data_IF_965633479489
#
_entry.id   IF_965633479489
#
_cell.length_a   1.000
_cell.length_b   1.000
_cell.length_c   1.000
_cell.angle_alpha   90.00
_cell.angle_beta   90.00
_cell.angle_gamma   90.00
#
_symmetry.space_group_name_H-M   'P 1'
#
loop_
_entity.id
_entity.type
_entity.pdbx_description
1 polymer ?
#
# COMPACT_ATOMS: atom_id res chain seq x y z
N UNK A 1 -14.46 77.91 33.58
CA UNK A 1 -13.83 77.79 31.80
C UNK A 1 -13.15 76.98 32.32
N UNK A 2 -12.81 75.88 31.83
CA UNK A 2 -11.36 74.60 31.20
C UNK A 2 -10.50 74.56 32.39
N UNK A 3 -10.94 72.96 32.75
CA UNK A 3 -10.79 71.87 32.54
C UNK A 3 -9.83 71.59 31.53
N UNK A 4 -8.65 70.60 31.82
CA UNK A 4 -7.96 69.78 31.07
C UNK A 4 -6.49 68.95 31.96
N UNK A 5 -7.22 68.11 31.94
CA UNK A 5 -5.52 66.98 31.87
C UNK A 5 -6.04 65.48 32.69
N UNK A 6 -6.81 64.62 31.66
CA UNK A 6 -6.15 63.42 30.94
C UNK A 6 -5.41 62.47 31.78
N UNK A 7 -6.20 61.66 32.14
CA UNK A 7 -5.72 60.10 31.82
C UNK A 7 -4.04 59.83 31.17
N UNK A 8 -3.56 58.93 32.14
CA UNK A 8 -2.31 58.45 32.59
C UNK A 8 -2.39 57.34 33.24
N UNK A 9 -2.48 55.95 31.74
CA UNK A 9 -1.84 54.86 31.82
C UNK A 9 -1.59 53.93 33.10
N UNK A 10 -2.99 53.35 32.83
CA UNK A 10 -2.77 51.87 32.58
C UNK A 10 -2.79 50.95 31.59
N UNK A 11 -1.48 50.57 31.21
CA UNK A 11 -1.62 49.57 30.60
C UNK A 11 -0.44 48.22 31.00
N UNK A 12 -0.79 47.67 31.89
CA UNK A 12 0.08 46.60 32.37
C UNK A 12 -0.84 44.91 32.16
N UNK A 13 -1.68 44.82 30.77
CA UNK A 13 -2.61 43.88 31.22
C UNK A 13 -2.49 43.46 29.75
N UNK A 14 -1.73 43.56 29.00
CA UNK A 14 -1.59 42.93 27.37
C UNK A 14 -0.53 41.72 27.66
N UNK A 15 -0.13 41.22 28.18
CA UNK A 15 0.65 39.85 28.65
C UNK A 15 -0.37 39.38 28.34
N UNK A 16 -1.58 38.94 27.86
CA UNK A 16 -2.57 38.19 26.90
C UNK A 16 -1.50 36.94 26.58
N UNK A 17 -1.13 35.72 27.20
CA UNK A 17 -1.28 34.69 27.01
C UNK A 17 -0.95 34.15 25.52
N UNK A 18 -0.19 34.69 24.73
CA UNK A 18 0.59 34.05 23.43
C UNK A 18 0.51 32.31 23.83
N UNK A 19 -0.34 31.90 24.40
CA UNK A 19 -0.37 30.03 24.91
C UNK A 19 0.09 29.66 23.59
N UNK A 20 1.54 29.32 23.35
CA UNK A 20 1.83 28.58 21.98
C UNK A 20 1.61 27.21 21.88
N UNK A 21 0.69 27.44 21.22
CA UNK A 21 -0.17 25.72 20.41
C UNK A 21 1.11 25.03 20.37
N UNK A 22 0.80 24.03 21.01
CA UNK A 22 2.23 22.70 20.87
C UNK A 22 2.18 22.50 19.09
N UNK A 23 3.67 22.25 18.60
CA UNK A 23 3.70 21.67 17.03
C UNK A 23 2.32 20.54 17.43
N UNK A 24 2.25 20.47 15.47
CA UNK A 24 1.10 19.73 15.69
C UNK A 24 1.41 18.47 14.23
N UNK A 25 1.47 17.26 14.06
CA UNK A 25 1.67 16.76 13.02
C UNK A 25 0.39 16.65 12.22
N UNK A 26 -0.44 16.97 11.61
CA UNK A 26 -1.98 15.94 11.04
C UNK A 26 -1.26 14.78 10.11
N UNK A 27 -1.95 13.46 10.30
CA UNK A 27 -1.70 12.49 9.36
C UNK A 27 -3.14 12.11 9.29
N UNK A 28 -2.99 11.04 7.70
CA UNK A 28 -4.35 11.01 7.14
C UNK A 28 -3.96 9.30 6.64
N UNK A 29 -4.77 8.66 6.46
CA UNK A 29 -4.57 7.41 5.94
C UNK A 29 -5.70 6.91 5.19
N UNK A 30 -5.35 5.80 4.24
CA UNK A 30 -6.91 5.05 3.01
C UNK A 30 -7.51 4.00 3.93
N UNK A 31 -7.29 4.07 5.37
CA UNK A 31 -8.38 3.43 5.87
C UNK A 31 -8.63 4.31 7.08
N UNK A 32 -9.83 3.60 7.88
CA UNK A 32 -9.76 3.69 9.22
C UNK A 32 -9.06 3.01 10.44
N UNK A 33 -8.26 4.37 10.81
CA UNK A 33 -7.43 3.76 11.97
C UNK A 33 -8.39 3.73 13.37
N UNK A 34 -10.01 3.97 13.47
CA UNK A 34 -10.13 3.87 14.74
C UNK A 34 -10.45 2.33 15.47
N UNK A 35 -10.09 2.03 16.68
CA UNK A 35 -10.64 0.64 17.20
C UNK A 35 -11.45 0.83 18.33
N UNK A 36 -12.91 0.69 18.54
CA UNK A 36 -13.82 1.48 19.58
C UNK A 36 -13.78 2.61 19.86
N UNK A 37 -12.99 2.69 21.20
CA UNK A 37 -13.13 4.82 21.22
C UNK A 37 -11.21 5.05 20.80
N UNK A 38 -10.55 3.88 20.59
CA UNK A 38 -8.88 4.84 20.59
C UNK A 38 -8.47 4.62 19.07
N UNK A 39 -7.05 4.70 18.47
CA UNK A 39 -6.40 4.30 17.80
C UNK A 39 -6.07 2.84 17.29
N UNK A 40 -6.30 2.58 16.51
CA UNK A 40 -5.52 0.83 16.24
C UNK A 40 -4.59 0.67 16.73
N UNK A 41 -3.86 -0.28 17.67
CA UNK A 41 -2.20 -0.42 17.98
C UNK A 41 -1.45 -0.58 17.07
N UNK A 42 -1.81 -1.35 15.84
CA UNK A 42 -0.74 -0.83 15.10
C UNK A 42 -0.28 0.36 14.29
N UNK A 43 -1.18 0.93 14.28
CA UNK A 43 -0.90 2.44 14.05
C UNK A 43 -0.36 3.48 15.01
N UNK A 44 -0.69 3.41 15.81
CA UNK A 44 0.61 4.14 16.85
C UNK A 44 2.16 3.28 17.34
N UNK A 45 1.86 1.69 17.02
CA UNK A 45 3.44 1.08 17.40
C UNK A 45 4.48 1.66 16.28
N UNK A 46 3.35 1.80 15.26
CA UNK A 46 4.16 2.15 13.60
C UNK A 46 4.72 3.49 13.90
N UNK A 47 3.56 4.44 14.67
CA UNK A 47 4.00 5.93 14.24
C UNK A 47 5.66 5.94 15.76
N UNK A 48 4.96 5.47 16.62
CA UNK A 48 5.86 5.41 17.63
C UNK A 48 7.18 4.96 17.24
N UNK A 49 7.87 4.21 16.79
CA UNK A 49 8.67 3.63 16.29
C UNK A 49 9.47 4.99 14.94
N UNK A 50 8.54 5.81 14.24
CA UNK A 50 8.90 6.55 12.92
C UNK A 50 9.58 7.83 14.20
N UNK A 51 8.74 7.95 14.66
CA UNK A 51 9.08 9.16 15.53
C UNK A 51 10.09 9.05 16.59
N UNK A 52 10.43 8.21 17.24
CA UNK A 52 11.60 7.48 18.12
C UNK A 52 12.78 7.42 17.21
N UNK A 53 12.84 7.01 15.91
CA UNK A 53 13.61 6.66 14.72
C UNK A 53 14.49 8.36 14.33
N UNK A 54 13.41 9.39 14.24
CA UNK A 54 13.78 10.92 14.38
C UNK A 54 13.99 11.56 15.86
N UNK A 55 14.61 10.48 16.79
CA UNK A 55 14.89 11.44 17.72
C UNK A 55 14.33 11.62 18.42
N UNK A 56 12.50 11.51 18.78
CA UNK A 56 12.05 12.20 19.78
C UNK A 56 11.64 11.29 20.43
N UNK A 57 11.69 11.24 21.87
CA UNK A 57 11.67 10.85 23.20
C UNK A 57 10.38 10.20 23.52
N UNK A 58 10.15 8.77 24.08
CA UNK A 58 8.99 8.18 24.39
C UNK A 58 7.81 9.25 25.44
N UNK A 59 6.66 9.15 25.36
CA UNK A 59 6.07 10.42 26.57
C UNK A 59 5.93 11.77 25.93
N UNK A 60 6.72 12.18 24.99
CA UNK A 60 6.45 13.85 24.15
C UNK A 60 5.94 13.49 23.22
N UNK A 61 4.45 12.38 23.17
CA UNK A 61 4.33 12.52 21.90
C UNK A 61 2.69 12.00 22.25
N UNK A 62 1.81 12.97 22.02
CA UNK A 62 -0.06 12.48 22.30
C UNK A 62 -0.08 12.64 21.01
N UNK A 63 -1.11 11.33 20.78
CA UNK A 63 -2.29 11.05 19.79
C UNK A 63 -3.44 11.41 19.85
N UNK A 64 -3.65 11.65 19.18
CA UNK A 64 -5.26 11.99 19.39
C UNK A 64 -6.19 11.66 17.98
N UNK A 65 -7.23 11.16 17.50
CA UNK A 65 -8.29 11.28 16.40
C UNK A 65 -8.35 12.74 16.12
N UNK A 66 -8.71 12.42 15.28
CA UNK A 66 -9.42 14.25 14.70
C UNK A 66 -10.92 13.67 14.71
N UNK A 67 -11.82 14.87 15.40
CA UNK A 67 -13.03 14.68 15.65
C UNK A 67 -14.12 14.65 14.26
N UNK A 68 -14.46 13.57 13.80
CA UNK A 68 -15.20 13.07 12.39
C UNK A 68 -14.40 12.71 11.46
N UNK A 69 -13.50 12.54 12.20
CA UNK A 69 -12.57 11.34 10.50
C UNK A 69 -11.84 11.01 11.17
N UNK A 70 -12.46 9.32 11.03
CA UNK A 70 -12.00 8.19 11.35
C UNK A 70 -10.51 7.94 10.82
N UNK A 71 -10.23 8.72 9.95
CA UNK A 71 -8.70 8.01 8.98
C UNK A 71 -7.82 8.87 8.84
N UNK A 72 -8.10 9.97 10.10
CA UNK A 72 -7.10 10.97 10.47
C UNK A 72 -6.57 11.11 11.77
N UNK A 73 -5.19 11.40 11.79
CA UNK A 73 -4.85 11.57 13.25
C UNK A 73 -4.20 12.55 13.48
N UNK A 74 -3.95 13.44 15.06
CA UNK A 74 -3.03 14.39 14.97
C UNK A 74 -2.20 13.84 16.30
N UNK A 75 -0.72 13.86 16.08
CA UNK A 75 -0.06 13.92 16.73
C UNK A 75 0.87 15.51 17.07
N UNK A 76 0.49 15.46 18.55
CA UNK A 76 1.14 16.91 19.26
C UNK A 76 2.16 16.36 19.92
N UNK A 77 3.47 17.25 19.69
CA UNK A 77 4.46 17.49 19.80
C UNK A 77 5.24 18.49 21.20
N UNK A 78 5.23 17.63 22.30
CA UNK A 78 5.57 17.90 23.36
C UNK A 78 7.06 18.90 23.68
N UNK A 79 7.25 19.41 22.55
CA UNK A 79 8.26 20.47 22.49
C UNK A 79 7.55 22.10 22.10
N UNK A 80 9.02 22.40 22.19
CA UNK A 80 9.20 23.99 20.90
C UNK A 80 8.71 23.94 19.87
N UNK A 81 8.18 25.05 19.20
CA UNK A 81 8.09 25.03 17.80
C UNK A 81 8.97 23.79 16.86
N UNK A 82 8.35 23.40 15.93
CA UNK A 82 9.59 22.04 14.62
C UNK A 82 10.74 23.34 14.38
N UNK A 83 11.61 23.02 14.44
CA UNK A 83 12.73 23.59 13.95
C UNK A 83 12.72 22.90 12.59
N UNK A 84 13.46 24.07 11.81
CA UNK A 84 13.69 23.64 10.08
C UNK A 84 14.28 22.24 9.79
N UNK A 85 14.97 22.10 11.15
CA UNK A 85 15.69 20.36 10.79
C UNK A 85 15.04 19.95 10.94
N UNK A 86 14.44 19.35 12.24
CA UNK A 86 12.87 19.08 12.31
C UNK A 86 11.47 18.58 11.78
N UNK A 87 11.48 19.51 10.98
CA UNK A 87 10.48 19.48 9.70
C UNK A 87 10.92 19.47 8.64
N UNK A 88 12.59 19.09 7.96
CA UNK A 88 12.96 19.00 6.83
C UNK A 88 13.27 17.15 7.14
N UNK A 89 13.44 16.75 8.59
CA UNK A 89 13.18 15.28 8.70
C UNK A 89 12.11 14.72 8.33
N UNK A 90 10.87 15.56 9.37
CA UNK A 90 9.54 14.40 9.05
C UNK A 90 9.54 14.82 7.79
N UNK A 91 9.25 15.49 6.74
CA UNK A 91 8.65 16.21 5.52
C UNK A 91 9.90 14.94 4.50
N UNK A 92 11.03 14.76 5.03
CA UNK A 92 12.57 13.46 4.00
C UNK A 92 11.36 12.44 4.46
N UNK A 93 10.30 11.96 5.60
CA UNK A 93 9.93 10.31 5.96
C UNK A 93 8.96 10.71 5.33
N UNK A 94 7.90 11.50 5.24
CA UNK A 94 6.77 11.76 4.94
C UNK A 94 6.59 11.57 3.25
N UNK A 95 7.29 12.28 2.40
CA UNK A 95 7.20 12.94 1.29
C UNK A 95 7.33 11.83 0.50
N UNK A 96 8.13 10.64 0.62
CA UNK A 96 8.43 9.78 -0.43
C UNK A 96 7.50 8.93 -0.51
N UNK A 97 6.79 8.31 1.01
CA UNK A 97 5.40 7.32 0.94
C UNK A 97 4.14 8.13 -0.10
N UNK A 98 3.94 9.50 -0.20
CA UNK A 98 3.12 10.57 -0.82
C UNK A 98 3.37 9.92 -1.92
N UNK A 99 4.93 10.28 -2.75
CA UNK A 99 5.24 9.65 -4.35
C UNK A 99 4.77 8.60 -4.52
N UNK A 100 5.10 7.92 -3.78
CA UNK A 100 5.11 6.08 -4.46
C UNK A 100 3.19 6.11 -4.72
N UNK A 101 2.71 7.36 -3.69
CA UNK A 101 1.40 6.29 -4.43
C UNK A 101 0.89 7.14 -5.49
N UNK A 102 1.44 8.30 -6.30
CA UNK A 102 1.51 9.15 -7.21
C UNK A 102 1.70 8.25 -8.44
N UNK A 103 2.48 7.02 -8.41
CA UNK A 103 2.72 6.24 -9.82
C UNK A 103 1.35 5.02 -9.74
N UNK A 104 0.44 5.54 -8.86
CA UNK A 104 -0.82 4.82 -8.93
C UNK A 104 -2.00 5.40 -9.42
N UNK A 105 -2.94 5.06 -10.19
CA UNK A 105 -2.61 3.97 -11.31
C UNK A 105 -1.50 3.45 -11.60
N UNK A 106 -1.28 2.34 -11.79
CA UNK A 106 0.53 1.67 -12.52
C UNK A 106 -0.18 1.53 -13.73
N UNK A 107 0.63 1.66 -14.84
CA UNK A 107 0.46 1.39 -15.98
C UNK A 107 1.09 -0.30 -16.44
N UNK A 108 0.63 -1.50 -17.01
CA UNK A 108 1.31 -2.57 -17.42
C UNK A 108 1.05 -2.32 -18.71
N UNK A 109 2.74 -2.84 -19.36
CA UNK A 109 3.17 -2.98 -20.92
C UNK A 109 3.48 -4.41 -20.85
N UNK A 110 2.58 -5.27 -22.01
CA UNK A 110 3.49 -6.75 -22.38
C UNK A 110 3.61 -6.21 -23.81
N UNK A 111 5.60 -6.65 -23.41
CA UNK A 111 6.04 -6.90 -24.97
C UNK A 111 6.61 -8.27 -25.27
N UNK A 112 6.92 -8.24 -26.25
CA UNK A 112 7.66 -9.74 -27.10
C UNK A 112 9.07 -9.42 -26.97
N UNK A 113 9.87 -10.58 -26.59
CA UNK A 113 10.91 -10.79 -26.49
C UNK A 113 12.12 -11.14 -27.33
N UNK A 114 11.28 -12.06 -28.41
CA UNK A 114 12.16 -12.04 -29.47
C UNK A 114 11.30 -11.32 -30.76
N UNK A 115 10.03 -10.70 -30.98
CA UNK A 115 9.02 -10.63 -31.76
C UNK A 115 7.58 -9.94 -31.46
N UNK A 116 8.15 -8.84 -31.86
CA UNK A 116 6.88 -8.00 -32.17
C UNK A 116 5.52 -8.54 -31.70
N UNK A 117 4.56 -7.87 -30.76
CA UNK A 117 3.35 -8.67 -30.74
C UNK A 117 2.58 -8.03 -31.21
N UNK A 118 1.51 -9.27 -32.40
CA UNK A 118 0.92 -8.37 -33.39
C UNK A 118 -0.05 -7.39 -33.10
N UNK A 119 -0.48 -6.80 -31.74
CA UNK A 119 -0.65 -5.84 -31.53
C UNK A 119 -0.65 -4.97 -29.64
N UNK A 120 -0.47 -3.68 -29.97
CA UNK A 120 0.07 -3.21 -28.34
C UNK A 120 -0.85 -3.54 -27.49
N UNK A 121 -0.44 -4.18 -26.39
CA UNK A 121 -1.00 -5.09 -25.27
C UNK A 121 -0.40 -3.72 -24.23
N UNK A 122 -1.35 -2.82 -23.66
CA UNK A 122 -1.40 -1.96 -22.52
C UNK A 122 -2.26 -1.46 -21.74
N UNK A 123 -1.80 -1.46 -20.46
CA UNK A 123 -3.33 -1.36 -20.11
C UNK A 123 -2.71 -0.28 -18.43
N UNK A 124 -3.89 0.23 -18.01
CA UNK A 124 -3.44 0.43 -16.24
C UNK A 124 -4.24 -0.42 -15.34
N UNK A 125 -3.80 0.01 -14.12
CA UNK A 125 -4.86 -0.76 -13.27
C UNK A 125 -4.48 -0.38 -11.66
N UNK A 126 -5.87 -0.69 -10.87
CA UNK A 126 -5.80 0.05 -9.68
C UNK A 126 -6.09 -0.93 -8.91
N UNK A 127 -4.95 -0.76 -7.62
CA UNK A 127 -5.11 -2.22 -6.59
C UNK A 127 -6.67 -1.83 -5.87
N UNK A 128 -7.22 -3.43 -6.21
CA UNK A 128 -8.61 -3.55 -5.45
C UNK A 128 -8.65 -4.55 -4.36
N UNK A 129 -9.52 -3.84 -3.35
CA UNK A 129 -9.80 -5.57 -2.16
C UNK A 129 -8.87 -5.67 -1.41
N UNK A 130 -8.92 -6.72 -0.42
CA UNK A 130 -8.23 -6.92 0.59
C UNK A 130 -7.09 -7.94 0.07
N UNK A 131 -6.31 -8.73 0.54
CA UNK A 131 -5.44 -9.33 0.76
C UNK A 131 -6.84 -10.69 0.28
N UNK A 132 -6.52 -11.80 -0.19
CA UNK A 132 -7.47 -12.77 -0.62
C UNK A 132 -6.20 -13.92 -0.45
N UNK A 133 -6.78 -15.25 -0.26
CA UNK A 133 -5.70 -16.86 -0.06
C UNK A 133 -6.45 -17.42 -0.97
N UNK A 134 -5.56 -18.25 -1.92
CA UNK A 134 -6.33 -19.21 -2.54
C UNK A 134 -4.93 -20.16 -2.26
N UNK A 135 -5.87 -21.55 -2.58
CA UNK A 135 -5.16 -23.23 -2.55
C UNK A 135 -4.20 -22.96 -3.99
N UNK A 136 -3.26 -23.72 -3.28
CA UNK A 136 -2.25 -24.41 -4.30
C UNK A 136 -3.36 -25.39 -5.21
N UNK A 137 -3.65 -24.75 -6.80
CA UNK A 137 -4.05 -25.60 -7.27
C UNK A 137 -3.18 -27.08 -7.68
N UNK A 138 -3.63 -27.91 -6.58
CA UNK A 138 -3.27 -29.68 -6.56
C UNK A 138 -4.32 -30.33 -7.51
N UNK A 139 -4.09 -30.76 -8.66
CA UNK A 139 -5.42 -31.48 -9.43
C UNK A 139 -5.58 -33.03 -8.80
N UNK A 140 -5.17 -32.90 -7.64
CA UNK A 140 -5.42 -34.58 -6.89
C UNK A 140 -5.83 -34.16 -5.65
N UNK A 141 -6.63 -32.83 -5.04
CA UNK A 141 -7.53 -32.86 -3.91
C UNK A 141 -8.62 -33.42 -3.84
N UNK A 142 -9.48 -33.56 -5.03
CA UNK A 142 -10.66 -34.08 -5.08
C UNK A 142 -10.99 -34.77 -4.09
N UNK A 143 -11.76 -35.20 -2.92
CA UNK A 143 -11.97 -35.78 -1.83
C UNK A 143 -11.46 -35.98 -0.31
N UNK A 144 -10.68 -35.40 -0.05
CA UNK A 144 -10.74 -35.52 1.49
C UNK A 144 -11.39 -33.92 2.30
N UNK A 145 -11.91 -34.59 2.96
CA UNK A 145 -13.10 -33.76 3.83
C UNK A 145 -11.98 -32.12 4.83
N UNK A 146 -10.75 -33.15 4.96
CA UNK A 146 -9.54 -32.26 5.51
C UNK A 146 -8.28 -32.16 4.75
N UNK A 147 -7.59 -31.04 3.90
CA UNK A 147 -6.14 -31.24 3.43
C UNK A 147 -5.23 -30.27 3.99
N UNK A 148 -4.51 -30.53 4.49
CA UNK A 148 -2.76 -29.62 4.80
C UNK A 148 -2.67 -28.94 3.67
N UNK A 149 -2.73 -27.71 2.93
CA UNK A 149 -2.17 -27.06 1.82
C UNK A 149 -1.94 -25.85 2.46
N UNK A 150 -0.97 -25.49 1.21
CA UNK A 150 -0.20 -24.45 1.17
C UNK A 150 -1.37 -22.76 0.82
N UNK A 151 -1.02 -21.87 1.83
CA UNK A 151 -1.62 -20.71 1.32
C UNK A 151 -1.09 -19.94 1.29
N UNK A 152 -1.42 -19.07 0.07
CA UNK A 152 -0.57 -17.76 -0.42
C UNK A 152 -1.32 -16.41 -0.55
N UNK A 153 -0.67 -14.96 0.17
CA UNK A 153 -0.71 -14.10 0.27
C UNK A 153 -0.65 -13.07 -1.07
N UNK A 154 -2.29 -13.20 -1.56
CA UNK A 154 -2.44 -12.70 -2.72
C UNK A 154 -2.93 -11.04 -2.91
N UNK A 155 -3.09 -10.00 -3.77
CA UNK A 155 -3.62 -9.16 -4.29
C UNK A 155 -4.30 -9.05 -5.49
N UNK A 156 -5.34 -8.65 -5.56
CA UNK A 156 -5.85 -8.47 -7.06
C UNK A 156 -5.94 -6.85 -7.60
N UNK A 157 -5.76 -6.85 -8.98
CA UNK A 157 -5.72 -5.55 -8.99
C UNK A 157 -6.85 -5.48 -9.86
N UNK A 158 -7.62 -4.67 -10.33
CA UNK A 158 -8.31 -4.59 -11.57
C UNK A 158 -8.15 -3.34 -12.60
N UNK A 159 -7.65 -3.69 -13.84
CA UNK A 159 -7.46 -3.71 -14.78
C UNK A 159 -8.32 -2.08 -15.56
N UNK A 160 -8.15 -0.98 -15.36
CA UNK A 160 -8.91 -0.07 -15.79
C UNK A 160 -9.20 -0.10 -17.63
N UNK A 161 -8.54 -0.50 -17.92
CA UNK A 161 -8.77 -0.85 -19.22
C UNK A 161 -8.84 -2.73 -19.37
N UNK A 162 -9.84 -3.37 -20.05
CA UNK A 162 -9.63 -4.57 -20.38
C UNK A 162 -8.32 -5.00 -21.49
N UNK A 163 -7.93 -5.71 -21.20
CA UNK A 163 -6.83 -6.73 -22.34
C UNK A 163 -7.67 -7.61 -23.22
N UNK A 164 -7.13 -7.55 -24.58
CA UNK A 164 -7.99 -8.32 -25.19
C UNK A 164 -8.06 -10.20 -24.73
N UNK A 165 -8.64 -10.61 -24.78
CA UNK A 165 -8.66 -12.06 -25.12
C UNK A 165 -7.65 -12.95 -25.35
N UNK A 166 -6.11 -13.59 -24.82
CA UNK A 166 -5.32 -14.20 -24.68
C UNK A 166 -5.45 -15.82 -24.74
N UNK A 167 -4.76 -16.34 -25.36
CA UNK A 167 -5.01 -17.89 -25.66
C UNK A 167 -3.91 -18.69 -24.60
N UNK A 168 -4.30 -18.35 -23.45
CA UNK A 168 -3.91 -19.22 -22.11
C UNK A 168 -4.82 -18.93 -21.36
N UNK A 169 -4.36 -20.43 -20.26
CA UNK A 169 -5.64 -20.29 -19.27
C UNK A 169 -5.01 -19.49 -17.89
N UNK A 170 -3.98 -19.82 -17.68
CA UNK A 170 -3.12 -19.32 -16.46
C UNK A 170 -1.85 -18.57 -17.25
N UNK A 171 -1.35 -17.69 -17.24
CA UNK A 171 0.27 -17.27 -17.38
C UNK A 171 0.85 -16.56 -15.75
N UNK A 172 2.08 -17.16 -15.56
CA UNK A 172 2.92 -16.92 -14.35
C UNK A 172 4.05 -16.05 -15.00
N UNK A 173 4.87 -15.27 -14.31
CA UNK A 173 5.99 -14.54 -14.92
C UNK A 173 7.61 -15.39 -14.36
N UNK A 174 7.24 -16.44 -14.03
CA UNK A 174 8.65 -17.25 -13.81
C UNK A 174 9.88 -17.25 -14.65
N UNK A 175 9.14 -16.73 -15.33
CA UNK A 175 10.74 -16.82 -16.86
C UNK A 175 11.87 -17.67 -16.75
N UNK A 176 12.82 -17.76 -17.67
CA UNK A 176 14.19 -18.77 -17.50
C UNK A 176 14.92 -18.15 -16.91
N UNK A 177 16.28 -18.82 -16.75
CA UNK A 177 17.82 -18.29 -16.45
C UNK A 177 17.99 -17.03 -17.29
N UNK A 178 17.28 -16.91 -18.31
CA UNK A 178 18.17 -15.99 -19.74
C UNK A 178 16.94 -15.13 -19.68
N UNK A 179 15.56 -15.16 -18.95
CA UNK A 179 14.72 -13.80 -19.35
C UNK A 179 14.07 -14.04 -17.75
N UNK A 180 14.55 -13.55 -16.29
CA UNK A 180 13.85 -13.66 -15.23
C UNK A 180 12.51 -12.88 -15.57
N UNK A 181 11.33 -12.99 -14.83
CA UNK A 181 10.16 -12.18 -14.99
C UNK A 181 9.57 -12.08 -16.26
N UNK A 182 10.04 -13.15 -17.40
CA UNK A 182 8.93 -12.83 -18.47
C UNK A 182 8.09 -14.00 -17.89
N UNK A 183 6.98 -13.35 -19.06
CA UNK A 183 5.88 -14.59 -18.67
C UNK A 183 6.09 -15.44 -20.13
N UNK A 184 5.75 -16.83 -19.46
CA UNK A 184 5.35 -18.11 -20.62
C UNK A 184 4.90 -17.34 -21.94
N UNK A 185 4.71 -18.29 -23.12
CA UNK A 185 4.49 -18.23 -24.50
C UNK A 185 3.05 -17.84 -24.48
N UNK A 186 2.66 -16.78 -24.84
CA UNK A 186 1.69 -16.29 -25.09
C UNK A 186 1.20 -16.17 -27.09
N UNK A 187 0.11 -16.55 -26.86
CA UNK A 187 -0.74 -16.88 -28.30
C UNK A 187 -1.93 -15.71 -28.23
N UNK A 188 -2.17 -14.72 -29.42
CA UNK A 188 -2.79 -13.95 -29.60
C UNK A 188 -3.99 -13.96 -30.34
N UNK A 189 -3.62 -15.14 -31.22
CA UNK A 189 -4.78 -15.19 -32.51
C UNK A 189 -4.99 -16.89 -32.24
N UNK A 190 -6.12 -17.19 -33.60
CA UNK A 190 -6.33 -18.10 -33.84
C UNK A 190 -5.01 -19.20 -34.83
N UNK A 191 -4.20 -18.28 -35.24
CA UNK A 191 -2.60 -18.94 -35.45
C UNK A 191 -2.08 -19.82 -35.02
N UNK A 192 -1.89 -19.66 -33.72
CA UNK A 192 -1.17 -20.31 -31.97
C UNK A 192 0.05 -19.52 -32.42
N UNK A 193 0.62 -18.39 -33.12
CA UNK A 193 1.51 -17.69 -32.95
C UNK A 193 2.26 -17.67 -31.24
N UNK A 194 3.66 -18.27 -30.57
CA UNK A 194 3.60 -18.43 -29.63
C UNK A 194 4.71 -17.34 -29.47
N UNK A 195 4.68 -16.50 -28.44
CA UNK A 195 5.57 -15.24 -28.47
C UNK A 195 5.91 -15.27 -26.68
N UNK A 196 7.15 -15.84 -26.49
CA UNK A 196 7.93 -14.94 -25.16
C UNK A 196 7.64 -14.18 -25.22
N UNK A 197 7.00 -13.34 -24.10
CA UNK A 197 6.54 -12.13 -23.53
C UNK A 197 7.39 -11.65 -22.21
N UNK A 198 7.59 -10.22 -21.84
CA UNK A 198 7.65 -9.87 -20.56
C UNK A 198 6.31 -8.80 -20.27
N UNK A 199 7.08 -8.72 -18.96
CA UNK A 199 5.82 -7.40 -18.15
C UNK A 199 6.79 -6.29 -18.40
N UNK A 200 6.22 -5.17 -18.56
CA UNK A 200 6.70 -3.72 -17.96
C UNK A 200 5.61 -2.89 -17.77
N UNK A 201 6.15 -2.68 -16.39
CA UNK A 201 5.21 -1.63 -15.20
C UNK A 201 6.21 -0.30 -15.23
N UNK A 202 5.15 0.84 -14.96
CA UNK A 202 5.56 1.97 -15.02
C UNK A 202 6.29 2.41 -13.61
N UNK A 203 5.57 1.85 -12.33
CA UNK A 203 6.15 1.95 -11.07
C UNK A 203 7.80 0.71 -11.04
N UNK A 204 8.54 1.65 -10.53
CA UNK A 204 9.74 1.17 -10.98
C UNK A 204 10.40 0.10 -9.45
N UNK A 205 9.06 0.38 -8.88
CA UNK A 205 9.67 -0.95 -7.59
C UNK A 205 8.73 -1.63 -7.58
N UNK A 206 7.45 -1.67 -8.33
CA UNK A 206 6.59 -2.87 -8.83
C UNK A 206 7.42 -3.47 -9.87
N UNK A 207 8.16 -2.97 -10.79
CA UNK A 207 9.04 -3.71 -12.07
C UNK A 207 10.08 -4.06 -11.45
N UNK A 208 10.91 -3.98 -10.19
CA UNK A 208 11.93 -4.71 -9.71
C UNK A 208 11.81 -5.54 -8.95
N UNK A 209 10.36 -5.51 -8.24
CA UNK A 209 9.97 -6.77 -7.31
C UNK A 209 9.63 -8.10 -7.97
N UNK A 210 9.32 -7.89 -9.34
CA UNK A 210 9.24 -8.88 -10.05
C UNK A 210 9.99 -9.24 -10.75
N UNK A 211 11.27 -8.55 -11.66
CA UNK A 211 12.40 -8.61 -11.72
C UNK A 211 13.54 -9.68 -10.77
N UNK A 212 13.25 -9.48 -9.98
CA UNK A 212 13.78 -9.98 -8.46
C UNK A 212 12.97 -10.94 -8.31
N UNK A 213 11.82 -11.82 -8.73
CA UNK A 213 11.01 -12.57 -8.25
C UNK A 213 10.51 -12.91 -7.22
N UNK A 214 10.29 -11.68 -6.38
CA UNK A 214 10.13 -11.20 -5.00
C UNK A 214 8.40 -11.65 -5.26
N UNK A 215 8.19 -10.70 -6.60
CA UNK A 215 6.72 -11.26 -6.54
C UNK A 215 6.28 -11.66 -7.86
N UNK A 216 5.12 -12.51 -7.91
CA UNK A 216 4.61 -13.47 -8.85
C UNK A 216 3.58 -12.51 -9.47
N UNK A 217 3.55 -12.37 -10.67
CA UNK A 217 2.18 -12.12 -11.36
C UNK A 217 1.92 -12.89 -12.16
N UNK A 218 0.24 -13.16 -11.81
CA UNK A 218 -0.58 -14.06 -12.32
C UNK A 218 -1.76 -13.80 -13.03
N UNK A 219 -1.84 -14.04 -14.22
CA UNK A 219 -2.96 -13.52 -15.24
C UNK A 219 -3.73 -14.68 -15.48
N UNK A 220 -4.81 -14.48 -14.54
CA UNK A 220 -6.14 -15.77 -14.87
C UNK A 220 -6.91 -15.38 -16.14
N UNK A 221 -7.19 -16.18 -17.35
CA UNK A 221 -8.54 -16.56 -18.36
C UNK A 221 -9.18 -17.10 -17.79
N UNK A 222 -10.54 -16.69 -16.78
CA UNK A 222 -11.42 -17.63 -16.47
C UNK A 222 -11.99 -18.74 -17.38
N UNK A 223 -12.46 -18.10 -18.43
CA UNK A 223 -13.16 -18.24 -19.32
C UNK A 223 -12.70 -18.89 -20.58
N UNK A 224 -11.39 -19.05 -21.16
CA UNK A 224 -10.68 -19.49 -22.33
C UNK A 224 -10.95 -18.50 -23.72
N UNK A 225 -10.08 -17.92 -24.10
CA UNK A 225 -9.89 -17.85 -25.72
C UNK A 225 -11.06 -16.69 -25.84
N UNK A 226 -12.43 -16.40 -25.31
CA UNK A 226 -13.86 -15.42 -25.30
C UNK A 226 -13.78 -14.28 -24.32
N UNK A 227 -13.13 -14.51 -23.28
CA UNK A 227 -13.14 -13.49 -22.01
C UNK A 227 -12.21 -12.51 -22.20
N UNK A 228 -12.50 -11.10 -22.39
CA UNK A 228 -10.93 -10.17 -21.97
C UNK A 228 -10.82 -10.51 -20.69
N UNK A 229 -9.65 -9.83 -20.68
CA UNK A 229 -9.13 -10.27 -19.25
C UNK A 229 -8.97 -8.88 -18.33
N UNK A 230 -9.66 -9.17 -17.11
CA UNK A 230 -10.29 -7.67 -16.62
C UNK A 230 -9.75 -7.54 -15.35
N UNK A 231 -8.39 -8.72 -14.61
CA UNK A 231 -7.76 -8.54 -13.46
C UNK A 231 -6.57 -9.17 -13.67
N UNK A 232 -5.75 -8.71 -12.72
CA UNK A 232 -4.38 -9.17 -12.24
C UNK A 232 -4.08 -9.66 -11.01
N UNK A 233 -3.56 -10.96 -10.49
CA UNK A 233 -3.11 -11.01 -9.62
C UNK A 233 -1.61 -11.26 -8.82
N UNK A 234 -1.27 -10.43 -8.23
CA UNK A 234 0.01 -10.00 -7.91
C UNK A 234 -0.29 -11.41 -6.10
N UNK A 235 1.05 -12.72 -6.43
CA UNK A 235 0.89 -13.42 -5.65
C UNK A 235 2.37 -13.10 -4.35
N UNK A 236 2.54 -12.69 -3.44
CA UNK A 236 3.42 -11.61 -2.56
C UNK A 236 4.46 -12.82 -1.68
N UNK A 237 3.94 -14.30 -1.75
CA UNK A 237 4.56 -15.19 -0.58
C UNK A 237 3.57 -16.16 -0.32
N UNK A 238 4.11 -16.90 0.58
CA UNK A 238 3.74 -18.40 0.83
C UNK A 238 3.15 -17.76 2.67
N UNK A 239 1.79 -18.28 2.98
CA UNK A 239 1.66 -17.93 4.64
C UNK A 239 2.12 -19.49 4.90
N UNK A 240 2.96 -20.80 4.77
CA UNK A 240 2.62 -21.42 5.25
C UNK A 240 1.63 -22.30 5.26
N UNK A 241 1.46 -23.67 5.75
CA UNK A 241 0.22 -24.50 5.65
C UNK A 241 -0.59 -24.55 6.50
N UNK A 242 -2.01 -24.97 5.96
CA UNK A 242 -3.15 -24.77 6.74
C UNK A 242 -4.29 -25.97 6.38
N UNK A 243 -4.66 -25.95 7.68
CA UNK A 243 -5.93 -27.43 7.16
C UNK A 243 -7.43 -26.66 6.88
N UNK A 244 -7.70 -27.00 5.24
CA UNK A 244 -8.77 -26.94 4.80
C UNK A 244 -9.76 -27.50 5.38
N UNK A 245 -11.00 -26.76 5.39
CA UNK A 245 -12.44 -28.17 5.19
C UNK A 245 -13.19 -27.61 4.14
N UNK A 246 -13.33 -28.35 3.31
CA UNK A 246 -13.87 -28.45 1.97
C UNK A 246 -13.26 -27.12 1.45
N UNK A 247 -13.92 -26.01 1.00
CA UNK A 247 -13.67 -24.71 0.31
C UNK A 247 -13.29 -23.84 1.51
N UNK A 248 -13.06 -23.75 2.27
CA UNK A 248 -13.23 -22.96 2.97
C UNK A 248 -12.05 -23.02 3.92
N UNK A 249 -11.07 -21.93 4.07
CA UNK A 249 -9.67 -22.17 5.25
C UNK A 249 -10.19 -21.54 6.62
N UNK A 250 -9.62 -22.71 7.25
CA UNK A 250 -9.97 -22.41 8.78
C UNK A 250 -8.38 -21.84 8.57
N UNK A 251 -9.07 -20.42 9.18
CA UNK A 251 -7.81 -19.48 9.55
C UNK A 251 -8.14 -18.98 10.32
N UNK A 252 -7.11 -19.00 11.62
CA UNK A 252 -7.30 -18.47 12.84
C UNK A 252 -6.77 -16.57 12.89
N UNK A 253 -7.64 -16.23 13.99
CA UNK A 253 -7.23 -14.66 13.95
C UNK A 253 -5.68 -14.48 13.69
N UNK A 254 -5.40 -13.00 13.12
CA UNK A 254 -4.12 -12.99 12.87
C UNK A 254 -3.52 -12.91 11.67
N UNK A 255 -4.34 -13.78 10.42
CA UNK A 255 -3.85 -14.23 8.73
C UNK A 255 -3.79 -12.68 8.05
N UNK A 256 -4.64 -11.84 8.28
CA UNK A 256 -4.45 -10.24 7.85
C UNK A 256 -3.25 -9.63 7.90
N UNK A 257 -2.66 -9.77 9.42
CA UNK A 257 -1.66 -9.53 9.90
C UNK A 257 -0.19 -10.07 9.41
N UNK A 258 -0.16 -11.34 9.40
CA UNK A 258 0.73 -12.19 8.33
C UNK A 258 1.19 -11.69 7.28
N UNK A 259 -0.14 -11.26 5.95
CA UNK A 259 -0.33 -11.28 4.89
C UNK A 259 0.19 -9.77 5.17
N UNK A 260 -0.01 -8.30 5.78
CA UNK A 260 0.29 -7.41 6.02
C UNK A 260 2.18 -7.49 6.17
N UNK A 261 2.28 -8.39 6.65
CA UNK A 261 3.87 -8.69 7.33
C UNK A 261 4.62 -8.88 5.76
N UNK A 262 4.15 -9.51 5.37
CA UNK A 262 4.70 -10.12 3.94
C UNK A 262 4.88 -8.37 2.66
N UNK A 263 3.53 -8.04 2.61
CA UNK A 263 3.75 -6.62 2.34
C UNK A 263 4.49 -5.77 2.17
N UNK A 264 5.02 -5.78 3.73
CA UNK A 264 5.72 -5.31 4.66
C UNK A 264 7.31 -5.48 4.11
N UNK A 265 7.53 -6.70 4.38
CA UNK A 265 8.99 -7.52 3.97
C UNK A 265 9.61 -7.24 2.07
N UNK A 266 8.25 -7.08 1.45
CA UNK A 266 8.56 -7.13 0.22
C UNK A 266 8.12 -5.63 -0.54
N UNK A 267 7.86 -4.84 0.37
CA UNK A 267 7.45 -3.21 0.49
C UNK A 267 6.74 -2.79 -0.47
N UNK A 268 7.22 -1.52 -1.17
CA UNK A 268 6.48 -0.60 -1.94
C UNK A 268 6.03 -1.62 -3.62
N UNK A 269 5.04 -1.57 -3.89
CA UNK A 269 3.92 -1.01 -3.99
C UNK A 269 2.79 -1.35 -2.74
N UNK A 270 3.16 -2.35 -2.45
CA UNK A 270 2.52 -3.61 -1.90
C UNK A 270 2.22 -3.28 -0.57
N UNK A 271 3.09 -2.62 0.61
CA UNK A 271 2.75 -2.17 1.52
C UNK A 271 1.91 -0.98 1.68
N UNK A 272 1.71 -0.12 0.73
CA UNK A 272 0.94 0.71 0.60
C UNK A 272 -0.29 0.55 0.36
N UNK A 273 -0.64 -0.86 0.37
CA UNK A 273 -2.42 -1.46 0.03
C UNK A 273 -2.48 -2.37 0.78
N UNK A 274 -1.57 -3.13 2.00
CA UNK A 274 -1.76 -4.19 2.51
C UNK A 274 -1.06 -3.77 3.34
N UNK A 275 0.09 -2.95 3.91
CA UNK A 275 0.53 -2.75 4.56
C UNK A 275 0.02 -2.63 6.00
N UNK A 276 0.55 -1.78 7.09
CA UNK A 276 -0.05 -1.35 8.63
C UNK A 276 0.68 0.00 9.11
N UNK A 277 -0.25 0.79 9.39
CA UNK A 277 0.58 2.02 10.20
C UNK A 277 0.85 3.19 9.19
N UNK A 278 2.16 3.48 9.10
CA UNK A 278 3.12 4.09 8.41
C UNK A 278 2.59 4.18 6.80
N UNK A 279 2.54 3.56 6.59
CA UNK A 279 2.51 2.84 4.92
C UNK A 279 1.70 3.41 4.12
N UNK A 280 0.41 3.38 5.15
CA UNK A 280 -0.97 3.37 4.93
C UNK A 280 -1.44 5.06 4.68
N UNK A 281 -0.24 6.08 4.87
CA UNK A 281 -0.34 7.42 4.47
C UNK A 281 -1.05 8.15 3.44
N UNK A 282 -1.53 8.90 3.19
CA UNK A 282 -2.03 9.25 2.18
C UNK A 282 -2.19 10.80 1.93
N UNK A 283 -1.93 11.60 3.43
CA UNK A 283 -1.19 13.01 3.42
C UNK A 283 -1.13 12.96 4.87
N UNK A 284 0.21 13.77 4.79
CA UNK A 284 0.88 14.43 5.73
C UNK A 284 0.57 16.81 5.82
N UNK A 285 0.36 17.29 7.39
CA UNK A 285 0.34 18.41 7.14
C UNK A 285 1.27 18.66 8.58
N UNK A 286 2.69 19.81 8.10
CA UNK A 286 2.81 20.28 9.41
C UNK A 286 2.04 21.48 9.90
N UNK A 287 1.65 21.23 11.37
CA UNK A 287 0.87 22.61 11.77
C UNK A 287 2.11 23.35 12.50
N UNK A 288 2.41 24.23 12.50
CA UNK A 288 2.96 25.42 13.09
C UNK A 288 2.19 25.93 14.02
N UNK A 289 2.51 26.78 15.13
CA UNK A 289 1.99 28.02 15.37
C UNK A 289 2.03 29.34 14.62
N UNK A 290 0.81 29.12 13.79
CA UNK A 290 -0.30 31.02 13.71
C UNK A 290 -0.21 31.51 14.86
N UNK A 291 0.80 32.38 14.84
CA UNK A 291 0.98 33.00 15.50
C UNK A 291 0.28 34.67 14.98
#
# INVERSE_FOLDING_TARGET
>A
MRSLLRTALLPACLLLAACGQEPQVKLRFDESIREGAGIKGTYLDSLQRLFQELGYRPGHLRYSLVDGDEQALMVRLQSEPLEPVQREALTARFTPILQAREHWPATLEITGIEGELPMPLRTSFTAQGQPFMVKQENLSAFGRPSSLEEVFCRIEVKLNEQLPALSFQRARNWGDEEHPGSMGEIALDSENVRIPARLRFSDPQLQKAVDERQVEVIIDNDDYLTSPIKKLVFEIGSMGKYVLIGQNTLLGDGYHERCADLAVEVGRPFNLFMGQGIDRLTAFELLDNEG
#
